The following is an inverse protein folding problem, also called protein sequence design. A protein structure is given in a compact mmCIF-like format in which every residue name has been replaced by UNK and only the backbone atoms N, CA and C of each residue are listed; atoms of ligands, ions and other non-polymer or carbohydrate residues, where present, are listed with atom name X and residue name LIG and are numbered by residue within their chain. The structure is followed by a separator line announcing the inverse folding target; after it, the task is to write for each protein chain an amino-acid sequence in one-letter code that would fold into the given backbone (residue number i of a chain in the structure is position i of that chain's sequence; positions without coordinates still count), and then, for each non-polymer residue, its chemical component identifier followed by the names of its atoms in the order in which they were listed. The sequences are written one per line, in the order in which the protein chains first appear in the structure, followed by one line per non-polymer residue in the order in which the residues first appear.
data_IF_931382226160
#
_entry.id   IF_931382226160
#
_cell.length_a   1.000
_cell.length_b   1.000
_cell.length_c   1.000
_cell.angle_alpha   90.00
_cell.angle_beta   90.00
_cell.angle_gamma   90.00
#
_symmetry.space_group_name_H-M   'P 1'
#
loop_
_entity.id
_entity.type
_entity.pdbx_description
1 polymer ?
2 water ?
#
# COMPACT_ATOMS: atom_id res chain seq x y z
N UNK A 1 -0.48 4.61 20.57
CA UNK A 1 -1.82 4.05 20.48
C UNK A 1 -2.83 5.05 19.89
N UNK A 2 -2.29 6.08 19.19
CA UNK A 2 -3.04 7.07 18.41
C UNK A 2 -3.49 6.34 17.15
N UNK A 3 -4.79 6.36 16.86
CA UNK A 3 -5.37 5.72 15.70
C UNK A 3 -6.32 6.64 15.01
N UNK A 4 -6.38 6.56 13.67
CA UNK A 4 -7.28 7.31 12.80
C UNK A 4 -7.82 6.28 11.86
N UNK A 5 -9.10 5.94 12.02
CA UNK A 5 -9.71 4.89 11.23
C UNK A 5 -10.72 5.53 10.27
N UNK A 6 -10.47 5.39 8.98
CA UNK A 6 -11.30 5.97 7.92
C UNK A 6 -12.33 4.99 7.38
N UNK A 7 -13.42 5.50 6.81
CA UNK A 7 -14.45 4.69 6.18
C UNK A 7 -13.93 4.05 4.86
N UNK A 8 -14.76 3.17 4.28
CA UNK A 8 -14.45 2.42 3.07
C UNK A 8 -14.48 3.20 1.77
N UNK A 9 -14.05 2.54 0.70
CA UNK A 9 -13.97 2.98 -0.69
C UNK A 9 -15.29 3.57 -1.18
N UNK A 10 -15.19 4.68 -1.92
CA UNK A 10 -16.36 5.34 -2.48
C UNK A 10 -16.30 5.32 -3.99
N UNK A 11 -17.36 4.76 -4.59
CA UNK A 11 -17.52 4.64 -6.04
C UNK A 11 -18.55 5.72 -6.43
N UNK A 12 -18.09 6.72 -7.20
CA UNK A 12 -18.92 7.86 -7.52
C UNK A 12 -18.98 8.12 -8.98
N UNK A 13 -20.03 8.85 -9.37
CA UNK A 13 -20.32 9.32 -10.71
C UNK A 13 -20.04 10.85 -10.71
N UNK A 14 -19.55 11.46 -11.81
CA UNK A 14 -19.30 12.91 -11.78
C UNK A 14 -20.56 13.73 -11.44
N UNK A 15 -20.37 14.84 -10.75
CA UNK A 15 -21.43 15.73 -10.32
C UNK A 15 -21.93 15.40 -8.93
N UNK A 16 -21.72 14.16 -8.48
CA UNK A 16 -22.17 13.72 -7.15
C UNK A 16 -21.24 14.24 -6.05
N UNK A 17 -21.59 13.88 -4.81
CA UNK A 17 -20.89 14.26 -3.60
C UNK A 17 -20.44 13.01 -2.85
N UNK A 18 -19.38 13.16 -2.05
CA UNK A 18 -18.81 12.10 -1.22
C UNK A 18 -18.51 12.65 0.18
N UNK A 19 -18.86 11.88 1.21
CA UNK A 19 -18.57 12.27 2.60
C UNK A 19 -17.73 11.11 3.18
N UNK A 20 -16.51 11.42 3.63
CA UNK A 20 -15.57 10.46 4.22
C UNK A 20 -15.46 10.72 5.71
N UNK A 21 -15.44 9.65 6.52
CA UNK A 21 -15.30 9.79 7.98
C UNK A 21 -13.88 9.38 8.45
N UNK A 22 -13.45 9.91 9.58
CA UNK A 22 -12.13 9.69 10.17
C UNK A 22 -12.37 9.59 11.67
N UNK A 23 -12.34 8.36 12.23
CA UNK A 23 -12.55 8.10 13.65
C UNK A 23 -11.22 8.09 14.40
N UNK A 24 -11.04 9.01 15.34
CA UNK A 24 -9.80 9.14 16.09
C UNK A 24 -9.86 8.47 17.46
N UNK A 25 -8.76 7.87 17.91
CA UNK A 25 -8.70 7.28 19.26
C UNK A 25 -7.28 7.36 19.85
N UNK A 26 -7.16 7.13 21.17
CA UNK A 26 -5.89 7.12 21.89
C UNK A 26 -5.34 8.46 22.37
N UNK A 27 -6.11 9.56 22.18
CA UNK A 27 -5.74 10.92 22.56
C UNK A 27 -6.96 11.79 22.77
N UNK A 28 -6.76 13.01 23.34
CA UNK A 28 -7.83 13.98 23.56
C UNK A 28 -8.07 14.69 22.23
N UNK A 29 -9.23 14.41 21.62
CA UNK A 29 -9.66 14.92 20.30
C UNK A 29 -9.60 16.45 20.18
N UNK A 30 -10.15 17.18 21.17
CA UNK A 30 -10.23 18.66 21.18
C UNK A 30 -8.87 19.37 21.32
N UNK A 31 -7.81 18.63 21.69
CA UNK A 31 -6.48 19.19 21.87
C UNK A 31 -5.76 19.39 20.51
N UNK A 32 -6.25 18.75 19.42
CA UNK A 32 -5.62 18.74 18.11
C UNK A 32 -6.58 19.04 17.00
N UNK A 33 -6.02 19.21 15.81
CA UNK A 33 -6.78 19.37 14.58
C UNK A 33 -6.72 18.10 13.76
N UNK A 34 -7.65 17.96 12.80
CA UNK A 34 -7.74 16.90 11.81
C UNK A 34 -7.73 17.60 10.43
N UNK A 35 -6.76 17.23 9.59
CA UNK A 35 -6.65 17.75 8.24
C UNK A 35 -6.93 16.66 7.20
N UNK A 36 -7.13 17.06 5.92
CA UNK A 36 -7.39 16.13 4.84
C UNK A 36 -6.44 16.41 3.69
N UNK A 37 -5.73 15.36 3.23
CA UNK A 37 -4.75 15.44 2.16
C UNK A 37 -5.05 14.27 1.21
N UNK A 38 -5.21 14.56 -0.08
CA UNK A 38 -5.44 13.53 -1.08
C UNK A 38 -4.16 13.22 -1.86
N UNK A 39 -4.08 12.03 -2.44
CA UNK A 39 -2.94 11.59 -3.23
C UNK A 39 -3.41 10.79 -4.43
N UNK A 40 -2.91 11.18 -5.59
CA UNK A 40 -3.19 10.55 -6.87
C UNK A 40 -1.95 10.79 -7.72
N UNK A 41 -1.62 9.90 -8.68
CA UNK A 41 -0.46 10.15 -9.57
C UNK A 41 -0.70 11.39 -10.43
N UNK A 42 0.31 12.17 -10.74
CA UNK A 42 -0.04 13.35 -11.55
C UNK A 42 -0.20 14.63 -10.78
N UNK A 43 -0.87 14.60 -9.61
CA UNK A 43 -0.99 15.78 -8.74
C UNK A 43 -0.10 15.56 -7.49
N UNK A 44 0.16 14.30 -7.16
CA UNK A 44 0.91 13.94 -5.96
C UNK A 44 0.11 14.24 -4.69
N UNK A 45 0.81 14.58 -3.56
CA UNK A 45 0.07 14.92 -2.33
C UNK A 45 -0.51 16.34 -2.41
N UNK A 46 -1.81 16.49 -2.18
CA UNK A 46 -2.49 17.79 -2.21
C UNK A 46 -3.28 18.00 -0.95
N UNK A 47 -3.08 19.14 -0.30
CA UNK A 47 -3.86 19.48 0.88
C UNK A 47 -5.28 19.98 0.49
N UNK A 48 -6.32 19.44 1.19
CA UNK A 48 -7.74 19.80 1.00
C UNK A 48 -8.10 20.95 1.94
N UNK A 49 -7.77 20.76 3.20
CA UNK A 49 -8.00 21.70 4.28
C UNK A 49 -7.99 20.98 5.61
N UNK A 50 -8.39 21.69 6.66
CA UNK A 50 -8.44 21.13 7.99
C UNK A 50 -9.44 21.83 8.88
N UNK A 51 -9.74 21.22 10.03
CA UNK A 51 -10.57 21.79 11.10
C UNK A 51 -9.81 21.71 12.42
N UNK A 52 -9.96 22.77 13.25
CA UNK A 52 -9.47 22.78 14.63
C UNK A 52 -10.83 22.71 15.39
N UNK A 53 -11.25 21.50 15.81
CA UNK A 53 -12.59 21.35 16.41
C UNK A 53 -12.90 22.21 17.63
N UNK A 54 -11.94 22.37 18.58
CA UNK A 54 -12.18 23.15 19.79
C UNK A 54 -12.57 24.62 19.43
N UNK A 55 -11.96 25.16 18.36
CA UNK A 55 -12.28 26.49 17.87
C UNK A 55 -13.39 26.49 16.81
N UNK A 56 -13.68 25.31 16.23
CA UNK A 56 -14.63 25.14 15.13
C UNK A 56 -14.19 25.85 13.86
N UNK A 57 -12.89 26.12 13.73
CA UNK A 57 -12.29 26.86 12.62
C UNK A 57 -11.74 25.93 11.53
N UNK A 58 -12.20 26.15 10.29
CA UNK A 58 -11.82 25.35 9.14
C UNK A 58 -11.16 26.22 8.08
N UNK A 59 -10.13 25.65 7.42
CA UNK A 59 -9.39 26.30 6.33
C UNK A 59 -9.31 25.34 5.18
N UNK A 60 -9.54 25.84 3.96
CA UNK A 60 -9.54 25.06 2.74
C UNK A 60 -8.65 25.65 1.69
N UNK A 61 -8.13 24.78 0.79
CA UNK A 61 -7.35 25.18 -0.37
C UNK A 61 -8.35 25.92 -1.29
N UNK A 62 -7.97 27.13 -1.79
CA UNK A 62 -8.80 27.98 -2.67
C UNK A 62 -9.22 27.24 -3.97
N UNK A 63 -8.32 26.37 -4.50
CA UNK A 63 -8.52 25.55 -5.72
C UNK A 63 -9.93 24.95 -5.73
N UNK A 64 -10.39 24.42 -4.58
CA UNK A 64 -11.67 23.70 -4.46
C UNK A 64 -12.91 24.61 -4.48
N UNK A 65 -12.74 25.96 -4.46
CA UNK A 65 -13.86 26.91 -4.58
C UNK A 65 -15.08 26.59 -3.68
N UNK A 66 -14.83 26.26 -2.41
CA UNK A 66 -15.91 25.95 -1.46
C UNK A 66 -16.56 24.58 -1.60
N UNK A 67 -16.13 23.75 -2.58
CA UNK A 67 -16.67 22.40 -2.83
C UNK A 67 -16.40 21.43 -1.68
N UNK A 68 -15.41 21.75 -0.86
CA UNK A 68 -15.02 20.91 0.27
C UNK A 68 -15.54 21.49 1.61
N UNK A 69 -16.10 20.61 2.46
CA UNK A 69 -16.63 20.97 3.77
C UNK A 69 -16.04 19.99 4.78
N UNK A 70 -15.35 20.53 5.77
CA UNK A 70 -14.76 19.69 6.81
C UNK A 70 -15.46 19.97 8.12
N UNK A 71 -16.00 18.95 8.74
CA UNK A 71 -16.72 19.07 10.01
C UNK A 71 -16.14 18.08 11.03
N UNK A 72 -16.53 18.23 12.31
CA UNK A 72 -16.04 17.36 13.38
C UNK A 72 -17.08 17.20 14.46
N UNK A 73 -17.16 15.99 15.02
CA UNK A 73 -18.06 15.71 16.12
C UNK A 73 -17.21 15.32 17.30
N UNK A 74 -17.03 16.23 18.27
CA UNK A 74 -16.19 15.94 19.45
C UNK A 74 -16.81 14.86 20.32
N UNK A 75 -18.13 14.75 20.30
CA UNK A 75 -18.85 13.75 21.06
C UNK A 75 -18.45 12.30 20.63
N UNK A 76 -18.06 12.13 19.37
CA UNK A 76 -17.69 10.81 18.90
C UNK A 76 -16.25 10.76 18.35
N UNK A 77 -15.43 11.81 18.61
CA UNK A 77 -14.04 11.91 18.14
C UNK A 77 -13.93 11.61 16.64
N UNK A 78 -14.86 12.13 15.84
CA UNK A 78 -14.93 11.85 14.40
C UNK A 78 -14.96 13.11 13.55
N UNK A 79 -14.05 13.17 12.54
CA UNK A 79 -14.01 14.26 11.58
C UNK A 79 -14.50 13.74 10.22
N UNK A 80 -15.02 14.65 9.41
CA UNK A 80 -15.56 14.34 8.09
C UNK A 80 -15.05 15.30 7.07
N UNK A 81 -14.95 14.82 5.84
CA UNK A 81 -14.66 15.64 4.69
C UNK A 81 -15.75 15.33 3.68
N UNK A 82 -16.39 16.39 3.19
CA UNK A 82 -17.38 16.28 2.16
C UNK A 82 -16.87 17.04 0.93
N UNK A 83 -16.85 16.39 -0.23
CA UNK A 83 -16.41 17.00 -1.47
C UNK A 83 -17.55 16.88 -2.49
N UNK A 84 -18.06 18.04 -2.91
CA UNK A 84 -19.21 18.29 -3.81
C UNK A 84 -18.81 18.48 -5.27
N UNK A 85 -19.80 18.30 -6.20
CA UNK A 85 -19.66 18.42 -7.65
C UNK A 85 -18.39 17.67 -8.10
N UNK A 86 -18.35 16.37 -7.85
CA UNK A 86 -17.18 15.52 -8.14
C UNK A 86 -16.82 15.46 -9.61
N UNK A 87 -15.52 15.57 -9.90
CA UNK A 87 -14.92 15.56 -11.23
C UNK A 87 -14.02 14.32 -11.36
N UNK A 88 -13.74 13.90 -12.60
CA UNK A 88 -12.86 12.76 -12.92
C UNK A 88 -11.51 12.88 -12.19
N UNK A 89 -10.97 14.10 -12.15
CA UNK A 89 -9.70 14.49 -11.53
C UNK A 89 -9.73 14.45 -9.99
N UNK A 90 -10.91 14.24 -9.36
CA UNK A 90 -11.01 14.10 -7.89
C UNK A 90 -10.74 12.64 -7.47
N UNK A 91 -10.55 11.73 -8.47
CA UNK A 91 -10.21 10.33 -8.20
C UNK A 91 -8.83 10.35 -7.51
N UNK A 92 -8.75 9.84 -6.29
CA UNK A 92 -7.54 9.85 -5.47
C UNK A 92 -7.79 9.04 -4.23
N UNK A 93 -6.71 8.86 -3.43
CA UNK A 93 -6.72 8.33 -2.06
C UNK A 93 -6.81 9.54 -1.14
N UNK A 94 -7.81 9.59 -0.26
CA UNK A 94 -8.02 10.70 0.66
C UNK A 94 -7.63 10.27 2.04
N UNK A 95 -6.69 11.02 2.66
CA UNK A 95 -6.23 10.74 4.02
C UNK A 95 -6.70 11.77 4.99
N UNK A 96 -7.01 11.33 6.19
CA UNK A 96 -7.23 12.26 7.28
C UNK A 96 -5.93 12.15 8.09
N UNK A 97 -5.54 13.22 8.76
CA UNK A 97 -4.31 13.25 9.54
C UNK A 97 -4.46 14.21 10.70
N UNK A 98 -3.80 13.87 11.83
CA UNK A 98 -3.80 14.70 13.00
C UNK A 98 -2.76 15.81 12.85
N UNK A 99 -3.19 17.07 13.10
CA UNK A 99 -2.33 18.28 13.07
C UNK A 99 -2.09 18.59 14.56
N UNK A 100 -0.90 18.23 15.12
CA UNK A 100 -0.67 18.41 16.57
C UNK A 100 -0.46 19.88 17.01
N UNK A 101 -1.38 20.74 16.61
CA UNK A 101 -1.34 22.17 16.89
C UNK A 101 -2.70 22.80 17.08
N UNK A 102 -2.69 24.14 17.13
CA UNK A 102 -3.85 25.01 17.35
C UNK A 102 -4.26 25.76 16.06
N UNK A 103 -3.65 25.37 14.93
CA UNK A 103 -3.89 25.97 13.62
C UNK A 103 -3.95 24.91 12.52
N UNK A 104 -4.66 25.24 11.41
CA UNK A 104 -4.73 24.37 10.25
C UNK A 104 -3.45 24.47 9.38
N UNK A 105 -2.56 25.48 9.65
CA UNK A 105 -1.27 25.66 8.95
C UNK A 105 -0.24 24.89 9.76
N UNK A 106 -0.13 23.60 9.50
CA UNK A 106 0.74 22.72 10.28
C UNK A 106 1.24 21.50 9.50
N UNK A 107 1.96 20.64 10.21
CA UNK A 107 2.48 19.34 9.75
C UNK A 107 1.55 18.33 10.44
N UNK A 108 1.59 17.07 9.97
CA UNK A 108 0.73 15.99 10.43
C UNK A 108 1.52 14.83 10.98
N UNK A 109 1.34 14.56 12.30
CA UNK A 109 2.08 13.51 12.97
C UNK A 109 1.48 12.12 12.89
N UNK A 110 0.15 11.99 12.70
CA UNK A 110 -0.49 10.68 12.55
C UNK A 110 -1.44 10.76 11.39
N UNK A 111 -1.38 9.76 10.50
CA UNK A 111 -2.23 9.70 9.29
C UNK A 111 -3.16 8.49 9.34
N UNK A 112 -4.34 8.61 8.70
CA UNK A 112 -5.28 7.49 8.60
C UNK A 112 -4.83 6.52 7.52
N UNK A 113 -5.55 5.38 7.34
CA UNK A 113 -5.15 4.38 6.33
C UNK A 113 -5.49 4.83 4.88
N UNK A 114 -6.30 5.87 4.75
CA UNK A 114 -6.72 6.35 3.44
C UNK A 114 -8.02 5.74 2.98
N UNK A 115 -8.71 6.45 2.08
CA UNK A 115 -10.01 6.08 1.53
C UNK A 115 -9.92 6.33 0.05
N UNK A 116 -10.12 5.28 -0.78
CA UNK A 116 -10.11 5.45 -2.23
C UNK A 116 -11.44 6.05 -2.64
N UNK A 117 -11.39 7.13 -3.41
CA UNK A 117 -12.59 7.75 -3.95
C UNK A 117 -12.44 7.74 -5.43
N UNK A 118 -13.28 6.95 -6.10
CA UNK A 118 -13.22 6.82 -7.55
C UNK A 118 -14.31 7.65 -8.20
N UNK A 119 -13.95 8.42 -9.23
CA UNK A 119 -14.93 9.22 -9.95
C UNK A 119 -14.85 8.95 -11.48
N UNK A 120 -16.01 8.56 -12.08
CA UNK A 120 -16.33 8.26 -13.50
C UNK A 120 -16.91 6.87 -13.66
N UNK A 136 1.41 31.48 -7.82
CA UNK A 136 1.00 32.24 -6.64
C UNK A 136 1.30 31.50 -5.31
N UNK A 137 1.09 30.16 -5.27
CA UNK A 137 1.32 29.35 -4.06
C UNK A 137 2.80 29.03 -3.89
N UNK A 138 3.21 28.56 -2.68
CA UNK A 138 4.61 28.22 -2.45
C UNK A 138 4.86 26.87 -3.13
N UNK A 139 5.73 26.88 -4.15
CA UNK A 139 6.09 25.69 -4.93
C UNK A 139 7.24 24.98 -4.22
N UNK A 140 7.11 23.66 -4.00
CA UNK A 140 8.13 22.83 -3.32
C UNK A 140 8.74 21.89 -4.33
N UNK A 141 10.04 22.05 -4.61
CA UNK A 141 10.71 21.24 -5.63
C UNK A 141 11.70 20.27 -4.96
N UNK A 142 11.50 18.94 -5.14
CA UNK A 142 12.39 17.93 -4.55
C UNK A 142 13.40 17.38 -5.53
N UNK A 143 14.61 17.12 -5.04
CA UNK A 143 15.67 16.61 -5.89
C UNK A 143 16.59 15.67 -5.11
N UNK A 144 16.96 14.54 -5.66
CA UNK A 144 16.53 13.91 -6.90
C UNK A 144 15.16 13.32 -6.78
N UNK A 145 14.56 12.98 -7.90
CA UNK A 145 13.26 12.40 -7.93
C UNK A 145 13.34 10.92 -7.65
N UNK A 146 14.42 10.32 -8.08
CA UNK A 146 14.68 8.95 -7.83
C UNK A 146 16.13 8.86 -7.49
N UNK A 147 16.46 7.98 -6.58
CA UNK A 147 17.81 7.80 -6.15
C UNK A 147 18.05 6.34 -5.85
N UNK A 148 19.12 5.80 -6.39
CA UNK A 148 19.49 4.41 -6.08
C UNK A 148 20.67 4.45 -5.14
N UNK A 149 20.62 3.63 -4.08
CA UNK A 149 21.68 3.59 -3.09
C UNK A 149 21.80 2.19 -2.47
N UNK A 150 22.91 1.94 -1.76
CA UNK A 150 23.18 0.66 -1.11
C UNK A 150 23.04 0.78 0.39
N UNK A 151 22.83 -0.35 1.09
CA UNK A 151 22.74 -0.39 2.57
C UNK A 151 24.08 0.16 3.13
N UNK A 152 23.99 1.02 4.14
CA UNK A 152 25.15 1.64 4.77
C UNK A 152 25.53 3.03 4.29
N UNK A 153 25.07 3.40 3.07
CA UNK A 153 25.36 4.70 2.44
C UNK A 153 24.71 5.87 3.18
N UNK A 154 25.28 7.07 2.98
CA UNK A 154 24.74 8.35 3.46
C UNK A 154 23.97 8.91 2.28
N UNK A 155 22.70 9.21 2.51
CA UNK A 155 21.91 9.80 1.44
C UNK A 155 21.37 11.14 1.90
N UNK A 156 21.34 12.08 0.96
CA UNK A 156 20.89 13.43 1.20
C UNK A 156 19.85 13.77 0.12
N UNK A 157 18.67 14.28 0.54
CA UNK A 157 17.54 14.68 -0.33
C UNK A 157 17.31 16.17 -0.15
N UNK A 158 17.00 16.87 -1.23
CA UNK A 158 16.75 18.32 -1.23
C UNK A 158 15.29 18.66 -1.53
N UNK A 159 14.89 19.74 -0.92
CA UNK A 159 13.61 20.34 -1.09
C UNK A 159 13.91 21.81 -1.18
N UNK A 160 13.28 22.52 -2.12
CA UNK A 160 13.47 23.95 -2.31
C UNK A 160 12.13 24.69 -2.43
N UNK A 161 11.88 25.65 -1.56
CA UNK A 161 10.65 26.42 -1.60
C UNK A 161 10.80 27.67 -2.53
N UNK A 162 9.74 28.00 -3.29
CA UNK A 162 9.72 29.16 -4.20
C UNK A 162 9.86 30.53 -3.49
N UNK A 163 9.72 30.53 -2.15
CA UNK A 163 9.90 31.70 -1.29
C UNK A 163 10.35 31.24 0.10
N UNK A 164 10.87 32.15 0.91
CA UNK A 164 11.30 31.89 2.28
C UNK A 164 10.15 31.40 3.15
N UNK A 165 10.40 30.29 3.89
CA UNK A 165 9.44 29.60 4.77
C UNK A 165 10.02 29.43 6.16
N UNK A 166 11.16 30.13 6.44
CA UNK A 166 11.84 30.11 7.74
C UNK A 166 12.22 28.65 8.04
N UNK A 167 11.73 28.07 9.14
CA UNK A 167 11.99 26.66 9.42
C UNK A 167 10.66 25.85 9.40
N UNK A 168 9.62 26.38 8.74
CA UNK A 168 8.29 25.72 8.69
C UNK A 168 8.21 24.65 7.58
N UNK A 169 9.01 23.60 7.75
CA UNK A 169 9.11 22.49 6.83
C UNK A 169 9.15 21.14 7.53
N UNK A 170 8.39 20.19 6.99
CA UNK A 170 8.31 18.80 7.48
C UNK A 170 8.70 17.81 6.41
N UNK A 171 9.19 16.63 6.84
CA UNK A 171 9.59 15.51 5.97
C UNK A 171 8.77 14.27 6.33
N UNK A 172 8.32 13.53 5.31
CA UNK A 172 7.54 12.29 5.45
C UNK A 172 8.17 11.18 4.70
N UNK A 173 7.96 9.97 5.19
CA UNK A 173 8.33 8.71 4.55
C UNK A 173 7.02 7.99 4.18
N UNK A 174 6.94 7.49 2.94
CA UNK A 174 5.78 6.73 2.48
C UNK A 174 6.18 5.41 1.78
N UNK A 175 5.73 4.29 2.35
CA UNK A 175 5.91 2.93 1.79
C UNK A 175 4.74 2.69 0.83
N UNK A 176 4.89 1.84 -0.21
CA UNK A 176 3.81 1.70 -1.21
C UNK A 176 2.44 1.31 -0.68
N UNK A 177 1.43 2.11 -0.98
CA UNK A 177 0.05 1.90 -0.56
C UNK A 177 -0.24 2.11 0.91
N UNK A 178 0.72 2.73 1.65
CA UNK A 178 0.57 2.98 3.09
C UNK A 178 0.46 4.45 3.38
N UNK A 179 0.03 4.76 4.58
CA UNK A 179 -0.10 6.15 4.99
C UNK A 179 1.29 6.74 5.23
N UNK A 180 1.51 8.04 4.88
CA UNK A 180 2.79 8.68 5.20
C UNK A 180 3.12 8.66 6.71
N UNK A 181 4.40 8.75 7.02
CA UNK A 181 4.88 8.75 8.39
C UNK A 181 5.78 9.97 8.56
N UNK A 182 5.48 10.80 9.58
CA UNK A 182 6.27 12.00 9.89
C UNK A 182 7.66 11.62 10.38
N UNK A 183 8.71 12.21 9.78
CA UNK A 183 10.09 11.95 10.20
C UNK A 183 10.68 13.16 10.90
N UNK A 184 10.46 14.36 10.32
CA UNK A 184 11.02 15.63 10.77
C UNK A 184 9.98 16.75 10.69
N UNK A 185 10.02 17.69 11.64
CA UNK A 185 9.18 18.91 11.67
C UNK A 185 10.08 20.05 12.09
N UNK A 186 9.62 21.31 11.87
CA UNK A 186 10.40 22.51 12.20
C UNK A 186 11.82 22.41 11.59
N UNK A 187 11.90 21.87 10.35
CA UNK A 187 13.10 21.67 9.51
C UNK A 187 14.13 20.70 10.07
N UNK A 188 14.28 20.62 11.40
CA UNK A 188 15.33 19.78 12.02
C UNK A 188 14.92 18.97 13.25
N UNK A 189 13.67 19.12 13.74
CA UNK A 189 13.22 18.36 14.92
C UNK A 189 12.75 16.96 14.54
N UNK A 190 13.23 15.94 15.27
CA UNK A 190 12.97 14.53 15.00
C UNK A 190 11.64 14.15 15.59
N UNK A 191 10.77 13.56 14.77
CA UNK A 191 9.42 13.19 15.20
C UNK A 191 9.47 12.01 16.15
N UNK A 192 8.50 11.91 17.05
CA UNK A 192 8.43 10.84 18.03
C UNK A 192 8.31 9.51 17.34
N UNK A 193 9.26 8.62 17.62
CA UNK A 193 9.31 7.29 17.04
C UNK A 193 10.07 7.18 15.73
N UNK A 194 10.60 8.31 15.20
CA UNK A 194 11.36 8.28 13.94
C UNK A 194 12.81 7.86 14.20
N UNK A 195 13.43 7.02 13.36
CA UNK A 195 14.82 6.61 13.62
C UNK A 195 15.82 7.78 13.63
N UNK A 196 16.74 7.77 14.63
CA UNK A 196 17.77 8.78 14.86
C UNK A 196 18.73 8.99 13.70
N UNK A 197 18.82 8.01 12.77
CA UNK A 197 19.66 8.13 11.57
C UNK A 197 19.11 9.19 10.55
N UNK A 198 17.88 9.67 10.81
CA UNK A 198 17.26 10.70 10.00
C UNK A 198 17.55 12.07 10.60
N UNK A 199 18.00 13.00 9.77
CA UNK A 199 18.24 14.36 10.25
C UNK A 199 17.83 15.33 9.20
N UNK A 200 17.31 16.47 9.65
CA UNK A 200 16.89 17.55 8.79
C UNK A 200 17.73 18.79 9.04
N UNK A 201 17.91 19.57 8.00
CA UNK A 201 18.68 20.81 8.01
C UNK A 201 18.04 21.79 7.02
N UNK A 202 18.33 23.06 7.24
CA UNK A 202 17.88 24.17 6.40
C UNK A 202 17.03 25.19 7.13
N UNK A 203 16.99 26.37 6.50
CA UNK A 203 16.24 27.53 6.95
C UNK A 203 16.12 28.43 5.72
N UNK A 204 14.93 29.00 5.54
CA UNK A 204 14.64 29.86 4.42
C UNK A 204 14.01 29.15 3.24
N UNK A 205 14.82 28.90 2.25
CA UNK A 205 14.35 28.37 0.99
C UNK A 205 14.94 26.96 0.63
N UNK A 206 16.13 26.59 1.12
CA UNK A 206 16.80 25.33 0.78
C UNK A 206 16.81 24.36 1.97
N UNK A 207 16.28 23.14 1.78
CA UNK A 207 16.24 22.18 2.89
C UNK A 207 16.77 20.80 2.48
N UNK A 208 17.30 20.07 3.44
CA UNK A 208 17.82 18.75 3.16
C UNK A 208 17.45 17.78 4.27
N UNK A 209 17.21 16.53 3.87
CA UNK A 209 16.97 15.38 4.73
C UNK A 209 18.17 14.48 4.48
N UNK A 210 18.81 14.03 5.54
CA UNK A 210 19.96 13.14 5.43
C UNK A 210 19.69 11.86 6.20
N UNK A 211 20.02 10.71 5.60
CA UNK A 211 19.93 9.41 6.26
C UNK A 211 21.35 8.92 6.38
N UNK A 212 21.80 8.72 7.60
CA UNK A 212 23.12 8.19 7.87
C UNK A 212 22.96 6.71 8.02
N UNK A 213 23.75 5.94 7.26
CA UNK A 213 23.75 4.48 7.24
C UNK A 213 22.38 3.95 6.85
N UNK A 214 22.08 4.08 5.55
CA UNK A 214 20.87 3.56 4.96
C UNK A 214 20.62 2.10 5.39
N UNK A 215 19.44 1.87 5.98
CA UNK A 215 18.99 0.56 6.45
C UNK A 215 18.03 -0.02 5.40
N UNK A 216 17.78 -1.36 5.37
CA UNK A 216 16.85 -1.91 4.37
C UNK A 216 15.42 -1.35 4.47
N UNK A 217 14.98 -0.94 5.68
CA UNK A 217 13.65 -0.37 5.91
C UNK A 217 13.54 1.09 5.39
N UNK A 218 14.64 1.72 4.92
CA UNK A 218 14.60 3.09 4.44
C UNK A 218 14.24 3.24 2.95
N UNK A 219 14.09 2.11 2.22
CA UNK A 219 13.69 2.21 0.81
C UNK A 219 12.19 2.55 0.78
N UNK A 220 11.89 3.78 0.35
CA UNK A 220 10.56 4.36 0.40
C UNK A 220 10.57 5.65 -0.39
N UNK A 221 9.42 6.37 -0.45
CA UNK A 221 9.28 7.67 -1.10
C UNK A 221 9.24 8.71 0.00
N UNK A 222 10.01 9.78 -0.15
CA UNK A 222 10.17 10.84 0.82
C UNK A 222 9.57 12.13 0.28
N UNK A 223 8.84 12.87 1.12
CA UNK A 223 8.18 14.12 0.72
C UNK A 223 8.47 15.22 1.70
N UNK A 224 8.58 16.46 1.22
CA UNK A 224 8.72 17.64 2.08
C UNK A 224 7.39 18.42 2.02
N UNK A 225 7.09 19.23 3.02
CA UNK A 225 5.87 20.01 3.08
C UNK A 225 6.13 21.29 3.82
N UNK A 226 5.73 22.43 3.26
CA UNK A 226 5.79 23.70 3.97
C UNK A 226 4.48 23.93 4.74
N UNK A 227 4.56 24.57 5.91
CA UNK A 227 3.39 24.96 6.69
C UNK A 227 3.54 26.39 7.17
N UNK A 228 4.27 27.19 6.33
CA UNK A 228 4.51 28.62 6.56
C UNK A 228 3.22 29.41 6.34
N UNK A 229 2.51 29.11 5.24
CA UNK A 229 1.25 29.77 4.92
C UNK A 229 0.37 28.86 4.06
N UNK A 230 -0.88 29.28 3.85
CA UNK A 230 -1.87 28.59 3.02
C UNK A 230 -1.73 28.98 1.53
N UNK A 231 -1.96 28.05 0.59
CA UNK A 231 -2.26 26.61 0.83
C UNK A 231 -1.00 25.85 1.27
N UNK A 232 -1.19 24.79 2.09
CA UNK A 232 -0.07 23.93 2.50
C UNK A 232 0.33 23.17 1.26
N UNK A 233 1.63 23.11 0.97
CA UNK A 233 2.09 22.48 -0.27
C UNK A 233 3.21 21.49 -0.01
N UNK A 234 3.26 20.43 -0.87
CA UNK A 234 4.22 19.33 -0.77
C UNK A 234 5.13 19.28 -1.98
N UNK A 235 6.31 18.67 -1.82
CA UNK A 235 7.21 18.38 -2.94
C UNK A 235 6.69 17.19 -3.74
N UNK A 236 7.29 16.95 -4.89
CA UNK A 236 6.87 15.87 -5.77
C UNK A 236 7.34 14.49 -5.34
N UNK A 237 8.19 14.45 -4.32
CA UNK A 237 8.73 13.20 -3.79
C UNK A 237 10.07 12.77 -4.34
N UNK A 238 10.82 12.01 -3.52
CA UNK A 238 12.09 11.35 -3.86
C UNK A 238 11.91 9.86 -3.56
N UNK A 239 11.94 9.01 -4.61
CA UNK A 239 11.86 7.56 -4.46
C UNK A 239 13.26 7.03 -4.27
N UNK A 240 13.52 6.43 -3.10
CA UNK A 240 14.83 5.88 -2.79
C UNK A 240 14.83 4.37 -3.05
N UNK A 241 15.63 3.92 -4.03
CA UNK A 241 15.70 2.52 -4.49
C UNK A 241 17.01 1.82 -4.17
N UNK A 242 17.01 0.46 -4.11
CA UNK A 242 18.23 -0.33 -3.84
C UNK A 242 19.09 -0.47 -5.11
N UNK A 243 20.43 -0.55 -4.92
CA UNK A 243 21.53 -0.72 -5.88
C UNK A 243 21.78 0.53 -6.73
N UNK B 1 -21.44 -13.31 -7.55
CA UNK B 1 -20.21 -13.30 -6.75
C UNK B 1 -18.97 -12.87 -7.58
N UNK B 2 -17.78 -12.81 -6.95
CA UNK B 2 -16.52 -12.35 -7.56
C UNK B 2 -15.92 -13.49 -8.36
N UNK B 3 -15.66 -13.22 -9.65
CA UNK B 3 -15.06 -14.19 -10.55
C UNK B 3 -13.95 -13.57 -11.34
N UNK B 4 -12.89 -14.35 -11.61
CA UNK B 4 -11.73 -13.97 -12.41
C UNK B 4 -11.52 -15.16 -13.32
N UNK B 5 -11.84 -14.97 -14.60
CA UNK B 5 -11.79 -16.03 -15.59
C UNK B 5 -10.62 -15.78 -16.52
N UNK B 6 -9.63 -16.68 -16.50
CA UNK B 6 -8.42 -16.55 -17.30
C UNK B 6 -8.50 -17.30 -18.63
N UNK B 7 -7.66 -16.86 -19.61
CA UNK B 7 -7.53 -17.46 -20.93
C UNK B 7 -6.82 -18.83 -20.83
N UNK B 8 -6.92 -19.61 -21.92
CA UNK B 8 -6.41 -20.98 -22.02
C UNK B 8 -4.92 -21.13 -22.03
N UNK B 9 -4.47 -22.39 -21.98
CA UNK B 9 -3.07 -22.84 -22.00
C UNK B 9 -2.30 -22.26 -23.20
N UNK B 10 -1.05 -21.86 -22.96
CA UNK B 10 -0.22 -21.32 -24.02
C UNK B 10 1.00 -22.16 -24.21
N UNK B 11 1.20 -22.60 -25.45
CA UNK B 11 2.33 -23.45 -25.89
C UNK B 11 3.32 -22.53 -26.64
N UNK B 12 4.49 -22.31 -26.06
CA UNK B 12 5.45 -21.37 -26.61
C UNK B 12 6.82 -21.96 -26.84
N UNK B 13 7.59 -21.29 -27.70
CA UNK B 13 8.97 -21.59 -28.05
C UNK B 13 9.85 -20.50 -27.38
N UNK B 14 11.09 -20.80 -26.91
CA UNK B 14 11.90 -19.73 -26.29
C UNK B 14 12.16 -18.53 -27.20
N UNK B 15 12.21 -17.35 -26.59
CA UNK B 15 12.42 -16.08 -27.29
C UNK B 15 11.11 -15.42 -27.66
N UNK B 16 10.01 -16.19 -27.74
CA UNK B 16 8.68 -15.67 -28.09
C UNK B 16 8.03 -14.93 -26.93
N UNK B 17 6.82 -14.41 -27.20
CA UNK B 17 6.00 -13.66 -26.26
C UNK B 17 4.65 -14.35 -26.05
N UNK B 18 4.03 -14.10 -24.88
CA UNK B 18 2.72 -14.64 -24.48
C UNK B 18 1.86 -13.52 -23.85
N UNK B 19 0.59 -13.45 -24.20
CA UNK B 19 -0.34 -12.49 -23.61
C UNK B 19 -1.48 -13.28 -23.00
N UNK B 20 -1.69 -13.15 -21.67
CA UNK B 20 -2.74 -13.87 -20.92
C UNK B 20 -3.83 -12.86 -20.54
N UNK B 21 -5.10 -13.24 -20.63
CA UNK B 21 -6.22 -12.39 -20.22
C UNK B 21 -6.85 -12.87 -18.89
N UNK B 22 -7.47 -11.93 -18.16
CA UNK B 22 -8.12 -12.17 -16.88
C UNK B 22 -9.41 -11.34 -16.88
N UNK B 23 -10.55 -12.00 -17.08
CA UNK B 23 -11.87 -11.36 -17.13
C UNK B 23 -12.51 -11.35 -15.74
N UNK B 24 -12.77 -10.16 -15.21
CA UNK B 24 -13.34 -10.01 -13.88
C UNK B 24 -14.85 -9.74 -13.90
N UNK B 25 -15.58 -10.28 -12.92
CA UNK B 25 -17.02 -10.03 -12.81
C UNK B 25 -17.49 -10.08 -11.34
N UNK B 26 -18.69 -9.56 -11.09
CA UNK B 26 -19.32 -9.57 -9.77
C UNK B 26 -18.97 -8.42 -8.82
N UNK B 27 -18.17 -7.45 -9.29
CA UNK B 27 -17.72 -6.29 -8.52
C UNK B 27 -17.39 -5.13 -9.45
N UNK B 28 -17.17 -3.92 -8.87
CA UNK B 28 -16.78 -2.72 -9.61
C UNK B 28 -15.27 -2.83 -9.86
N UNK B 29 -14.91 -3.05 -11.15
CA UNK B 29 -13.54 -3.26 -11.64
C UNK B 29 -12.55 -2.15 -11.22
N UNK B 30 -12.93 -0.87 -11.40
CA UNK B 30 -12.10 0.30 -11.10
C UNK B 30 -11.83 0.54 -9.59
N UNK B 31 -12.59 -0.12 -8.73
CA UNK B 31 -12.42 0.01 -7.28
C UNK B 31 -11.21 -0.79 -6.76
N UNK B 32 -10.68 -1.76 -7.57
CA UNK B 32 -9.62 -2.67 -7.17
C UNK B 32 -8.50 -2.77 -8.19
N UNK B 33 -7.45 -3.47 -7.79
CA UNK B 33 -6.34 -3.80 -8.66
C UNK B 33 -6.39 -5.28 -9.05
N UNK B 34 -5.65 -5.64 -10.12
CA UNK B 34 -5.44 -6.99 -10.62
C UNK B 34 -3.92 -7.21 -10.66
N UNK B 35 -3.45 -8.24 -9.97
CA UNK B 35 -2.04 -8.61 -9.93
C UNK B 35 -1.79 -9.94 -10.61
N UNK B 36 -0.52 -10.27 -10.91
CA UNK B 36 -0.15 -11.52 -11.56
C UNK B 36 0.93 -12.20 -10.76
N UNK B 37 0.67 -13.48 -10.38
CA UNK B 37 1.59 -14.29 -9.59
C UNK B 37 1.70 -15.65 -10.30
N UNK B 38 2.92 -16.09 -10.56
CA UNK B 38 3.15 -17.38 -11.19
C UNK B 38 3.61 -18.42 -10.14
N UNK B 39 3.39 -19.70 -10.44
CA UNK B 39 3.78 -20.80 -9.57
C UNK B 39 4.26 -21.97 -10.42
N UNK B 40 5.42 -22.51 -10.08
CA UNK B 40 5.96 -23.70 -10.73
C UNK B 40 6.61 -24.54 -9.63
N UNK B 41 6.55 -25.89 -9.69
CA UNK B 41 7.11 -26.68 -8.58
C UNK B 41 8.62 -26.49 -8.45
N UNK B 42 9.09 -26.44 -7.21
CA UNK B 42 10.50 -26.28 -6.89
C UNK B 42 11.03 -24.86 -6.89
N UNK B 43 10.13 -23.87 -7.12
CA UNK B 43 10.47 -22.44 -7.14
C UNK B 43 9.38 -21.56 -6.46
N UNK B 44 8.31 -22.19 -5.98
CA UNK B 44 7.19 -21.57 -5.27
C UNK B 44 6.43 -20.49 -6.02
N UNK B 45 5.75 -19.62 -5.24
CA UNK B 45 4.95 -18.49 -5.74
C UNK B 45 5.81 -17.25 -5.97
N UNK B 46 5.71 -16.66 -7.17
CA UNK B 46 6.48 -15.46 -7.54
C UNK B 46 5.56 -14.39 -8.05
N UNK B 47 5.68 -13.20 -7.50
CA UNK B 47 4.91 -12.06 -7.97
C UNK B 47 5.54 -11.49 -9.27
N UNK B 48 4.70 -11.23 -10.30
CA UNK B 48 5.10 -10.65 -11.59
C UNK B 48 4.97 -9.12 -11.53
N UNK B 49 3.82 -8.66 -11.02
CA UNK B 49 3.47 -7.26 -10.88
C UNK B 49 1.96 -7.10 -10.83
N UNK B 50 1.52 -5.86 -10.88
CA UNK B 50 0.09 -5.55 -10.86
C UNK B 50 -0.21 -4.20 -11.48
N UNK B 51 -1.50 -3.97 -11.74
CA UNK B 51 -2.05 -2.71 -12.21
C UNK B 51 -3.19 -2.27 -11.30
N UNK B 52 -3.26 -0.96 -11.04
CA UNK B 52 -4.39 -0.32 -10.38
C UNK B 52 -5.02 0.44 -11.56
N UNK B 53 -6.06 -0.13 -12.21
CA UNK B 53 -6.60 0.48 -13.43
C UNK B 53 -7.11 1.92 -13.32
N UNK B 54 -7.82 2.27 -12.20
CA UNK B 54 -8.36 3.62 -12.04
C UNK B 54 -7.25 4.65 -12.09
N UNK B 55 -6.06 4.33 -11.55
CA UNK B 55 -4.89 5.20 -11.59
C UNK B 55 -4.00 4.95 -12.79
N UNK B 56 -4.18 3.81 -13.47
CA UNK B 56 -3.35 3.37 -14.59
C UNK B 56 -1.90 3.11 -14.17
N UNK B 57 -1.67 2.85 -12.85
CA UNK B 57 -0.36 2.63 -12.25
C UNK B 57 -0.01 1.13 -12.21
N UNK B 58 1.12 0.76 -12.80
CA UNK B 58 1.61 -0.61 -12.85
C UNK B 58 2.97 -0.71 -12.18
N UNK B 59 3.18 -1.82 -11.45
CA UNK B 59 4.43 -2.12 -10.76
C UNK B 59 4.83 -3.54 -11.09
N UNK B 60 6.12 -3.75 -11.35
CA UNK B 60 6.67 -5.05 -11.75
C UNK B 60 7.86 -5.41 -10.91
N UNK B 61 8.10 -6.73 -10.76
CA UNK B 61 9.26 -7.27 -10.09
C UNK B 61 10.45 -6.94 -11.01
N UNK B 62 11.57 -6.50 -10.43
CA UNK B 62 12.79 -6.11 -11.15
C UNK B 62 13.35 -7.25 -12.02
N UNK B 63 13.01 -8.50 -11.66
CA UNK B 63 13.41 -9.74 -12.35
C UNK B 63 12.97 -9.75 -13.81
N UNK B 64 11.68 -9.44 -14.05
CA UNK B 64 11.05 -9.45 -15.37
C UNK B 64 11.08 -8.08 -16.04
N UNK B 65 11.97 -7.21 -15.49
CA UNK B 65 12.35 -5.84 -15.88
C UNK B 65 11.65 -5.31 -17.15
N UNK B 66 12.31 -5.46 -18.29
CA UNK B 66 11.80 -4.99 -19.56
C UNK B 66 11.14 -6.07 -20.38
N UNK B 67 10.50 -7.07 -19.73
CA UNK B 67 9.84 -8.11 -20.51
C UNK B 67 8.40 -8.47 -20.02
N UNK B 68 7.87 -7.84 -18.93
CA UNK B 68 6.47 -8.00 -18.48
C UNK B 68 5.74 -6.63 -18.58
N UNK B 69 4.58 -6.58 -19.23
CA UNK B 69 3.74 -5.38 -19.30
C UNK B 69 2.37 -5.86 -18.88
N UNK B 70 1.76 -5.18 -17.93
CA UNK B 70 0.42 -5.49 -17.40
C UNK B 70 -0.51 -4.31 -17.77
N UNK B 71 -1.59 -4.62 -18.49
CA UNK B 71 -2.54 -3.63 -18.95
C UNK B 71 -3.96 -3.99 -18.49
N UNK B 72 -4.90 -3.06 -18.62
CA UNK B 72 -6.28 -3.29 -18.20
C UNK B 72 -7.24 -2.51 -19.06
N UNK B 73 -8.37 -3.12 -19.38
CA UNK B 73 -9.41 -2.48 -20.16
C UNK B 73 -10.63 -2.38 -19.25
N UNK B 74 -10.86 -1.17 -18.73
CA UNK B 74 -11.97 -0.84 -17.83
C UNK B 74 -13.29 -1.10 -18.50
N UNK B 75 -13.36 -0.83 -19.84
CA UNK B 75 -14.54 -1.00 -20.69
C UNK B 75 -15.07 -2.46 -20.72
N UNK B 76 -14.16 -3.44 -20.68
CA UNK B 76 -14.49 -4.89 -20.70
C UNK B 76 -14.22 -5.63 -19.38
N UNK B 77 -13.75 -4.92 -18.29
CA UNK B 77 -13.37 -5.48 -16.98
C UNK B 77 -12.32 -6.59 -17.17
N UNK B 78 -11.32 -6.36 -18.07
CA UNK B 78 -10.30 -7.35 -18.40
C UNK B 78 -8.88 -6.83 -18.23
N UNK B 79 -8.04 -7.59 -17.49
CA UNK B 79 -6.61 -7.29 -17.32
C UNK B 79 -5.79 -8.30 -18.13
N UNK B 80 -4.60 -7.89 -18.53
CA UNK B 80 -3.71 -8.70 -19.32
C UNK B 80 -2.32 -8.66 -18.74
N UNK B 81 -1.59 -9.76 -18.97
CA UNK B 81 -0.19 -9.85 -18.67
C UNK B 81 0.49 -10.30 -19.95
N UNK B 82 1.51 -9.57 -20.38
CA UNK B 82 2.29 -9.93 -21.54
C UNK B 82 3.73 -10.15 -21.08
N UNK B 83 4.30 -11.32 -21.38
CA UNK B 83 5.66 -11.67 -20.98
C UNK B 83 6.45 -12.01 -22.23
N UNK B 84 7.54 -11.30 -22.47
CA UNK B 84 8.33 -11.43 -23.67
C UNK B 84 9.70 -12.01 -23.39
N UNK B 85 10.44 -12.35 -24.48
CA UNK B 85 11.70 -13.07 -24.49
C UNK B 85 11.58 -14.28 -23.54
N UNK B 86 10.61 -15.16 -23.84
CA UNK B 86 10.32 -16.35 -23.03
C UNK B 86 11.48 -17.33 -22.90
N UNK B 87 11.72 -17.80 -21.69
CA UNK B 87 12.79 -18.75 -21.32
C UNK B 87 12.13 -20.04 -20.82
N UNK B 88 12.90 -21.14 -20.84
CA UNK B 88 12.48 -22.46 -20.35
C UNK B 88 11.91 -22.38 -18.94
N UNK B 89 12.58 -21.56 -18.08
CA UNK B 89 12.25 -21.31 -16.68
C UNK B 89 10.97 -20.48 -16.48
N UNK B 90 10.37 -19.92 -17.55
CA UNK B 90 9.10 -19.19 -17.46
C UNK B 90 7.91 -20.15 -17.52
N UNK B 91 8.19 -21.47 -17.74
CA UNK B 91 7.16 -22.51 -17.76
C UNK B 91 6.56 -22.53 -16.36
N UNK B 92 5.25 -22.17 -16.29
CA UNK B 92 4.55 -22.05 -15.03
C UNK B 92 3.06 -21.86 -15.14
N UNK B 93 2.39 -21.93 -14.00
CA UNK B 93 0.98 -21.61 -13.90
C UNK B 93 0.93 -20.11 -13.51
N UNK B 94 0.27 -19.29 -14.34
CA UNK B 94 0.16 -17.87 -14.12
C UNK B 94 -1.22 -17.56 -13.63
N UNK B 95 -1.32 -16.93 -12.45
CA UNK B 95 -2.61 -16.52 -11.87
C UNK B 95 -2.79 -15.04 -11.93
N UNK B 96 -4.02 -14.63 -12.16
CA UNK B 96 -4.37 -13.24 -11.97
C UNK B 96 -5.13 -13.27 -10.63
N UNK B 97 -5.06 -12.18 -9.87
CA UNK B 97 -5.71 -12.08 -8.57
C UNK B 97 -6.12 -10.66 -8.29
N UNK B 98 -7.24 -10.49 -7.59
CA UNK B 98 -7.74 -9.18 -7.20
C UNK B 98 -6.99 -8.70 -5.96
N UNK B 99 -6.45 -7.46 -6.02
CA UNK B 99 -5.77 -6.77 -4.91
C UNK B 99 -6.83 -5.77 -4.38
N UNK B 100 -7.52 -6.09 -3.24
CA UNK B 100 -8.62 -5.21 -2.77
C UNK B 100 -8.16 -3.87 -2.14
N UNK B 101 -7.33 -3.14 -2.88
CA UNK B 101 -6.79 -1.87 -2.44
C UNK B 101 -6.54 -0.87 -3.55
N UNK B 102 -5.83 0.21 -3.20
CA UNK B 102 -5.47 1.34 -4.03
C UNK B 102 -3.98 1.32 -4.45
N UNK B 103 -3.28 0.22 -4.14
CA UNK B 103 -1.86 0.05 -4.44
C UNK B 103 -1.56 -1.37 -4.93
N UNK B 104 -0.46 -1.53 -5.72
CA UNK B 104 0.02 -2.83 -6.17
C UNK B 104 0.78 -3.56 -5.06
N UNK B 105 1.11 -2.88 -3.95
CA UNK B 105 1.78 -3.47 -2.77
C UNK B 105 0.67 -3.92 -1.85
N UNK B 106 0.15 -5.13 -2.10
CA UNK B 106 -1.02 -5.63 -1.35
C UNK B 106 -1.08 -7.15 -1.29
N UNK B 107 -2.14 -7.65 -0.69
CA UNK B 107 -2.50 -9.07 -0.56
C UNK B 107 -3.64 -9.26 -1.58
N UNK B 108 -3.96 -10.53 -1.90
CA UNK B 108 -4.95 -10.89 -2.92
C UNK B 108 -6.08 -11.72 -2.36
N UNK B 109 -7.30 -11.17 -2.42
CA UNK B 109 -8.47 -11.83 -1.84
C UNK B 109 -9.18 -12.82 -2.77
N UNK B 110 -9.10 -12.62 -4.10
CA UNK B 110 -9.70 -13.53 -5.08
C UNK B 110 -8.69 -13.85 -6.14
N UNK B 111 -8.53 -15.14 -6.47
CA UNK B 111 -7.55 -15.62 -7.47
C UNK B 111 -8.27 -16.25 -8.66
N UNK B 112 -7.67 -16.15 -9.85
CA UNK B 112 -8.20 -16.80 -11.05
C UNK B 112 -7.86 -18.30 -11.03
N UNK B 113 -8.37 -19.07 -12.04
CA UNK B 113 -8.12 -20.52 -12.07
C UNK B 113 -6.67 -20.87 -12.48
N UNK B 114 -5.97 -19.92 -13.06
CA UNK B 114 -4.61 -20.11 -13.53
C UNK B 114 -4.57 -20.43 -15.00
N UNK B 115 -3.43 -20.18 -15.63
CA UNK B 115 -3.17 -20.38 -17.06
C UNK B 115 -1.81 -21.04 -17.15
N UNK B 116 -1.74 -22.24 -17.73
CA UNK B 116 -0.48 -22.92 -17.92
C UNK B 116 0.22 -22.31 -19.13
N UNK B 117 1.46 -21.91 -18.95
CA UNK B 117 2.26 -21.37 -20.02
C UNK B 117 3.46 -22.26 -20.12
N UNK B 118 3.57 -23.00 -21.22
CA UNK B 118 4.68 -23.93 -21.45
C UNK B 118 5.71 -23.32 -22.36
N UNK B 119 6.99 -23.42 -21.97
CA UNK B 119 8.07 -22.90 -22.81
C UNK B 119 9.11 -23.98 -23.04
N UNK B 120 9.28 -24.36 -24.32
CA UNK B 120 10.31 -25.21 -24.92
C UNK B 120 9.94 -25.67 -26.29
N UNK B 136 18.81 -8.94 -1.74
CA UNK B 136 18.34 -7.56 -1.66
C UNK B 136 16.85 -7.44 -1.27
N UNK B 137 16.01 -8.37 -1.74
CA UNK B 137 14.56 -8.36 -1.48
C UNK B 137 14.25 -8.91 -0.08
N UNK B 138 13.01 -8.71 0.39
CA UNK B 138 12.60 -9.24 1.70
C UNK B 138 12.39 -10.74 1.52
N UNK B 139 13.23 -11.53 2.21
CA UNK B 139 13.16 -12.99 2.19
C UNK B 139 12.17 -13.46 3.26
N UNK B 140 11.22 -14.32 2.88
CA UNK B 140 10.19 -14.86 3.77
C UNK B 140 10.52 -16.33 4.01
N UNK B 141 10.87 -16.69 5.22
CA UNK B 141 11.24 -18.08 5.52
C UNK B 141 10.17 -18.63 6.37
N UNK B 142 9.62 -19.77 5.96
CA UNK B 142 8.55 -20.43 6.69
C UNK B 142 9.08 -21.64 7.38
N UNK B 143 8.62 -21.84 8.60
CA UNK B 143 8.99 -23.00 9.40
C UNK B 143 7.80 -23.60 10.18
N UNK B 144 7.82 -24.94 10.23
CA UNK B 144 8.78 -25.70 9.42
C UNK B 144 8.27 -25.94 8.03
N UNK B 145 9.03 -26.56 7.15
CA UNK B 145 8.53 -26.76 5.79
C UNK B 145 7.42 -27.80 5.67
N UNK B 146 7.44 -28.78 6.56
CA UNK B 146 6.42 -29.80 6.65
C UNK B 146 5.99 -29.92 8.10
N UNK B 147 4.80 -30.40 8.34
CA UNK B 147 4.31 -30.59 9.68
C UNK B 147 3.20 -31.62 9.73
N UNK B 148 3.29 -32.58 10.63
CA UNK B 148 2.24 -33.61 10.78
C UNK B 148 1.44 -33.33 12.04
N UNK B 149 0.12 -33.44 11.94
CA UNK B 149 -0.78 -33.18 13.07
C UNK B 149 -2.04 -34.03 12.97
N UNK B 150 -2.81 -34.13 14.07
CA UNK B 150 -4.05 -34.92 14.13
C UNK B 150 -5.27 -34.03 14.20
N UNK B 151 -6.46 -34.54 13.84
CA UNK B 151 -7.72 -33.79 13.90
C UNK B 151 -7.95 -33.39 15.37
N UNK B 152 -8.37 -32.13 15.59
CA UNK B 152 -8.60 -31.58 16.92
C UNK B 152 -7.45 -30.80 17.53
N UNK B 153 -6.22 -31.00 17.02
CA UNK B 153 -5.01 -30.34 17.52
C UNK B 153 -5.02 -28.85 17.25
N UNK B 154 -4.31 -28.07 18.11
CA UNK B 154 -4.07 -26.64 17.95
C UNK B 154 -2.71 -26.58 17.26
N UNK B 155 -2.71 -26.18 16.01
CA UNK B 155 -1.53 -26.19 15.13
C UNK B 155 -1.03 -24.75 14.92
N UNK B 156 0.28 -24.53 15.00
CA UNK B 156 0.90 -23.22 14.83
C UNK B 156 2.01 -23.35 13.84
N UNK B 157 2.04 -22.45 12.84
CA UNK B 157 3.13 -22.41 11.88
C UNK B 157 3.73 -21.02 11.92
N UNK B 158 5.04 -20.91 11.62
CA UNK B 158 5.69 -19.62 11.68
C UNK B 158 6.13 -19.10 10.31
N UNK B 159 6.36 -17.77 10.26
CA UNK B 159 6.85 -17.06 9.09
C UNK B 159 7.74 -15.95 9.61
N UNK B 160 8.96 -15.86 9.07
CA UNK B 160 9.94 -14.84 9.44
C UNK B 160 10.44 -14.08 8.21
N UNK B 161 10.40 -12.73 8.29
CA UNK B 161 10.84 -11.82 7.26
C UNK B 161 12.30 -11.38 7.53
N UNK B 162 13.13 -11.25 6.47
CA UNK B 162 14.54 -10.84 6.57
C UNK B 162 14.72 -9.40 7.11
N UNK B 163 13.63 -8.62 7.17
CA UNK B 163 13.58 -7.27 7.73
C UNK B 163 12.16 -6.98 8.25
N UNK B 164 12.02 -5.95 9.07
CA UNK B 164 10.74 -5.49 9.61
C UNK B 164 9.74 -5.13 8.53
N UNK B 165 8.51 -5.67 8.65
CA UNK B 165 7.39 -5.49 7.71
C UNK B 165 6.13 -5.03 8.46
N UNK B 166 6.31 -4.61 9.75
CA UNK B 166 5.23 -4.11 10.60
C UNK B 166 4.13 -5.21 10.70
N UNK B 167 2.87 -4.93 10.31
CA UNK B 167 1.76 -5.88 10.28
C UNK B 167 1.38 -6.22 8.80
N UNK B 168 2.25 -5.93 7.80
CA UNK B 168 1.94 -6.12 6.36
C UNK B 168 2.24 -7.55 5.86
N UNK B 169 1.49 -8.49 6.42
CA UNK B 169 1.62 -9.89 6.14
C UNK B 169 0.29 -10.59 5.99
N UNK B 170 0.19 -11.44 4.94
CA UNK B 170 -0.99 -12.26 4.62
C UNK B 170 -0.65 -13.73 4.62
N UNK B 171 -1.67 -14.56 4.90
CA UNK B 171 -1.58 -16.00 4.91
C UNK B 171 -2.57 -16.59 3.89
N UNK B 172 -2.13 -17.61 3.14
CA UNK B 172 -2.93 -18.31 2.14
C UNK B 172 -2.92 -19.78 2.41
N UNK B 173 -4.00 -20.42 1.98
CA UNK B 173 -4.17 -21.87 1.99
C UNK B 173 -4.24 -22.30 0.53
N UNK B 174 -3.45 -23.34 0.17
CA UNK B 174 -3.47 -23.90 -1.18
C UNK B 174 -3.58 -25.43 -1.15
N UNK B 175 -4.64 -25.94 -1.78
CA UNK B 175 -4.89 -27.38 -1.97
C UNK B 175 -4.26 -27.72 -3.32
N UNK B 176 -3.86 -28.99 -3.56
CA UNK B 176 -3.13 -29.32 -4.79
C UNK B 176 -3.87 -29.01 -6.08
N UNK B 177 -3.23 -28.26 -6.97
CA UNK B 177 -3.77 -27.87 -8.26
C UNK B 177 -4.90 -26.86 -8.23
N UNK B 178 -5.07 -26.17 -7.08
CA UNK B 178 -6.12 -25.17 -6.94
C UNK B 178 -5.53 -23.80 -6.75
N UNK B 179 -6.35 -22.76 -7.03
CA UNK B 179 -5.92 -21.39 -6.80
C UNK B 179 -5.80 -21.17 -5.24
N UNK B 180 -4.78 -20.39 -4.80
CA UNK B 180 -4.70 -20.07 -3.35
C UNK B 180 -5.94 -19.36 -2.82
N UNK B 181 -6.14 -19.47 -1.51
CA UNK B 181 -7.29 -18.87 -0.82
C UNK B 181 -6.77 -18.03 0.34
N UNK B 182 -7.14 -16.74 0.38
CA UNK B 182 -6.76 -15.81 1.45
C UNK B 182 -7.39 -16.21 2.78
N UNK B 183 -6.58 -16.33 3.85
CA UNK B 183 -7.09 -16.67 5.17
C UNK B 183 -7.00 -15.48 6.11
N UNK B 184 -5.85 -14.79 6.09
CA UNK B 184 -5.52 -13.69 6.99
C UNK B 184 -4.81 -12.57 6.23
N UNK B 185 -5.07 -11.32 6.60
CA UNK B 185 -4.40 -10.12 6.08
C UNK B 185 -4.11 -9.21 7.26
N UNK B 186 -3.22 -8.21 7.08
CA UNK B 186 -2.83 -7.29 8.14
C UNK B 186 -2.40 -8.07 9.40
N UNK B 187 -1.68 -9.20 9.18
CA UNK B 187 -1.11 -10.11 10.18
C UNK B 187 -2.14 -10.84 11.04
N UNK B 188 -3.28 -10.21 11.36
CA UNK B 188 -4.28 -10.80 12.28
C UNK B 188 -5.76 -10.65 11.87
N UNK B 189 -6.06 -9.99 10.75
CA UNK B 189 -7.45 -9.83 10.32
C UNK B 189 -7.90 -11.04 9.52
N UNK B 190 -9.07 -11.58 9.85
CA UNK B 190 -9.64 -12.77 9.24
C UNK B 190 -10.33 -12.40 7.96
N UNK B 191 -9.97 -13.08 6.86
CA UNK B 191 -10.52 -12.78 5.53
C UNK B 191 -11.98 -13.21 5.47
N UNK B 192 -12.77 -12.51 4.64
CA UNK B 192 -14.19 -12.79 4.47
C UNK B 192 -14.36 -14.21 3.95
N UNK B 193 -15.09 -15.01 4.72
CA UNK B 193 -15.39 -16.39 4.40
C UNK B 193 -14.39 -17.41 4.90
N UNK B 194 -13.30 -16.96 5.58
CA UNK B 194 -12.29 -17.87 6.12
C UNK B 194 -12.79 -18.45 7.45
N UNK B 195 -12.57 -19.76 7.73
CA UNK B 195 -13.04 -20.33 9.01
C UNK B 195 -12.43 -19.65 10.25
N UNK B 196 -13.29 -19.37 11.26
CA UNK B 196 -12.96 -18.72 12.54
C UNK B 196 -11.88 -19.43 13.36
N UNK B 197 -11.64 -20.73 13.06
CA UNK B 197 -10.57 -21.49 13.74
C UNK B 197 -9.16 -21.02 13.31
N UNK B 198 -9.08 -20.17 12.27
CA UNK B 198 -7.82 -19.61 11.81
C UNK B 198 -7.56 -18.29 12.48
N UNK B 199 -6.35 -18.09 13.00
CA UNK B 199 -5.99 -16.81 13.60
C UNK B 199 -4.55 -16.51 13.28
N UNK B 200 -4.26 -15.23 13.11
CA UNK B 200 -2.93 -14.74 12.84
C UNK B 200 -2.45 -13.83 13.95
N UNK B 201 -1.14 -13.82 14.16
CA UNK B 201 -0.49 -13.03 15.18
C UNK B 201 0.91 -12.65 14.66
N UNK B 202 1.51 -11.63 15.25
CA UNK B 202 2.85 -11.21 14.90
C UNK B 202 2.96 -9.75 14.51
N UNK B 203 4.20 -9.27 14.47
CA UNK B 203 4.58 -7.91 14.05
C UNK B 203 6.07 -7.87 13.88
N UNK B 204 6.52 -6.96 13.04
CA UNK B 204 7.93 -6.74 12.76
C UNK B 204 8.53 -7.76 11.83
N UNK B 205 9.09 -8.79 12.40
CA UNK B 205 9.82 -9.77 11.64
C UNK B 205 9.27 -11.19 11.82
N UNK B 206 8.58 -11.48 12.94
CA UNK B 206 8.11 -12.84 13.20
C UNK B 206 6.59 -12.93 13.19
N UNK B 207 6.04 -13.95 12.51
CA UNK B 207 4.59 -14.10 12.36
C UNK B 207 4.15 -15.53 12.53
N UNK B 208 2.94 -15.73 13.04
CA UNK B 208 2.40 -17.06 13.22
C UNK B 208 0.96 -17.14 12.78
N UNK B 209 0.59 -18.30 12.23
CA UNK B 209 -0.77 -18.66 11.87
C UNK B 209 -1.09 -19.83 12.80
N UNK B 210 -2.25 -19.75 13.46
CA UNK B 210 -2.69 -20.82 14.35
C UNK B 210 -4.05 -21.35 13.91
N UNK B 211 -4.20 -22.68 13.89
CA UNK B 211 -5.49 -23.33 13.63
C UNK B 211 -5.92 -23.93 14.98
N UNK B 212 -6.98 -23.37 15.59
CA UNK B 212 -7.45 -23.68 16.95
C UNK B 212 -7.78 -25.15 17.15
N UNK B 213 -8.53 -25.74 16.22
CA UNK B 213 -8.91 -27.15 16.29
C UNK B 213 -8.91 -27.66 14.87
N UNK B 214 -7.86 -28.42 14.51
CA UNK B 214 -7.62 -28.91 13.17
C UNK B 214 -8.76 -29.78 12.67
N UNK B 215 -9.32 -29.40 11.51
CA UNK B 215 -10.41 -30.11 10.84
C UNK B 215 -9.80 -30.93 9.69
N UNK B 216 -10.48 -31.97 9.17
CA UNK B 216 -9.90 -32.74 8.04
C UNK B 216 -9.65 -31.91 6.79
N UNK B 217 -10.44 -30.84 6.58
CA UNK B 217 -10.27 -29.96 5.41
C UNK B 217 -9.07 -28.98 5.53
N UNK B 218 -8.37 -28.96 6.67
CA UNK B 218 -7.22 -28.08 6.88
C UNK B 218 -5.90 -28.64 6.39
N UNK B 219 -5.88 -29.90 5.92
CA UNK B 219 -4.62 -30.46 5.41
C UNK B 219 -4.40 -29.86 4.00
N UNK B 220 -3.39 -28.96 3.91
CA UNK B 220 -3.09 -28.15 2.74
C UNK B 220 -1.72 -27.55 2.91
N UNK B 221 -1.27 -26.72 1.92
CA UNK B 221 -0.01 -25.97 1.98
C UNK B 221 -0.37 -24.54 2.31
N UNK B 222 0.34 -23.97 3.30
CA UNK B 222 0.12 -22.63 3.80
C UNK B 222 1.29 -21.74 3.41
N UNK B 223 0.99 -20.52 2.95
CA UNK B 223 2.02 -19.58 2.53
C UNK B 223 1.82 -18.24 3.20
N UNK B 224 2.91 -17.56 3.52
CA UNK B 224 2.83 -16.19 4.02
C UNK B 224 3.35 -15.27 2.87
N UNK B 225 2.96 -14.01 2.90
CA UNK B 225 3.36 -13.04 1.88
C UNK B 225 3.45 -11.68 2.54
N UNK B 226 4.57 -10.98 2.32
CA UNK B 226 4.70 -9.61 2.79
C UNK B 226 4.22 -8.67 1.68
N UNK B 227 3.59 -7.55 2.09
CA UNK B 227 3.18 -6.51 1.17
C UNK B 227 3.60 -5.14 1.72
N UNK B 228 4.73 -5.13 2.45
CA UNK B 228 5.34 -3.96 3.03
C UNK B 228 6.01 -3.12 1.95
N UNK B 229 6.73 -3.77 1.04
CA UNK B 229 7.42 -3.09 -0.05
C UNK B 229 7.62 -4.02 -1.23
N UNK B 230 8.08 -3.47 -2.35
CA UNK B 230 8.37 -4.19 -3.59
C UNK B 230 9.81 -4.74 -3.62
N UNK B 231 10.03 -5.93 -4.22
CA UNK B 231 9.01 -6.84 -4.75
C UNK B 231 8.21 -7.55 -3.64
N UNK B 232 6.94 -7.88 -3.93
CA UNK B 232 6.10 -8.67 -3.02
C UNK B 232 6.70 -10.06 -3.00
N UNK B 233 6.89 -10.63 -1.82
CA UNK B 233 7.54 -11.91 -1.68
C UNK B 233 6.74 -12.84 -0.80
N UNK B 234 6.84 -14.16 -1.10
CA UNK B 234 6.14 -15.24 -0.42
C UNK B 234 7.13 -16.17 0.27
N UNK B 235 6.65 -16.85 1.32
CA UNK B 235 7.41 -17.92 1.98
C UNK B 235 7.44 -19.16 1.11
N UNK B 236 8.29 -20.12 1.46
CA UNK B 236 8.41 -21.38 0.73
C UNK B 236 7.26 -22.34 0.96
N UNK B 237 6.39 -22.03 1.91
CA UNK B 237 5.26 -22.87 2.25
C UNK B 237 5.49 -23.85 3.39
N UNK B 238 4.39 -24.20 4.08
CA UNK B 238 4.33 -25.22 5.13
C UNK B 238 3.24 -26.19 4.71
N UNK B 239 3.63 -27.45 4.44
CA UNK B 239 2.69 -28.51 4.07
C UNK B 239 2.24 -29.17 5.36
N UNK B 240 0.94 -29.06 5.65
CA UNK B 240 0.37 -29.63 6.86
C UNK B 240 -0.24 -31.00 6.52
N UNK B 241 0.35 -32.08 7.03
CA UNK B 241 -0.12 -33.45 6.74
C UNK B 241 -0.69 -34.17 7.99
N UNK B 242 -1.49 -35.25 7.77
CA UNK B 242 -2.14 -36.03 8.84
C UNK B 242 -1.17 -37.00 9.50
N UNK B 243 -1.40 -37.25 10.82
CA UNK B 243 -0.71 -38.16 11.75
C UNK B 243 0.68 -37.64 12.16
#
# INVERSE_FOLDING_TARGET
QVQLVQSGTEVKSPGSSVKVSCKASGYTFTSYGISWVRQAPGQGLEWMGGIIPIFGTANYAQKFQGRVTITADESTSTAYMELSSLRSEDTAVYYCARAPGYSNAYYFDYWGQGTLVTVSSGGGGSGGGGSGGGGSDIQMTQSPSTLSASIGDRVTITCRASEGIYHWLAWYQQKPGKAPKLLIYKASSLASGAPSRFSGSGSGTDFTLTISSLQPDDFATYYCQQYSNYPLTFGGGTKLEIKRAAAENLYFQ
QVQLVQSGTEVKSPGSSVKVSCKASGYTFTSYGISWVRQAPGQGLEWMGGIIPIFGTANYAQKFQGRVTITADESTSTAYMELSSLRSEDTAVYYCARAPGYSNAYYFDYWGQGTLVTVSSGGGGSGGGGSGGGGSDIQMTQSPSTLSASIGDRVTITCRASEGIYHWLAWYQQKPGKAPKLLIYKASSLASGAPSRFSGSGSGTDFTLTISSLQPDDFATYYCQQYSNYPLTFGGGTKLEIKRAAAENLYFQ
#
